data_IF_170649001241
#
_entry.id   IF_170649001241
#
_cell.length_a   1.000
_cell.length_b   1.000
_cell.length_c   1.000
_cell.angle_alpha   90.00
_cell.angle_beta   90.00
_cell.angle_gamma   90.00
#
_symmetry.space_group_name_H-M   'P 1'
#
loop_
_entity.id
_entity.type
_entity.pdbx_description
1 polymer ?
#
# COMPACT_ATOMS: atom_id res chain seq x y z
N UNK A 1 -5.44 -26.03 -5.75
CA UNK A 1 -4.01 -25.59 -5.34
C UNK A 1 -4.26 -25.50 -3.98
N UNK A 2 -3.24 -25.43 -2.94
CA UNK A 2 -3.19 -24.55 -1.94
C UNK A 2 -1.77 -23.62 -2.26
N UNK A 3 -2.25 -22.24 -2.20
CA UNK A 3 -1.39 -21.35 -2.21
C UNK A 3 -0.77 -21.05 -1.04
N UNK A 4 0.68 -21.60 -0.93
CA UNK A 4 1.22 -21.04 0.77
C UNK A 4 1.03 -19.76 1.40
N UNK A 5 1.47 -18.43 0.08
CA UNK A 5 1.49 -17.23 0.61
C UNK A 5 1.01 -16.51 -0.51
N UNK A 6 -0.74 -16.00 -0.86
CA UNK A 6 -1.16 -15.54 -1.36
C UNK A 6 -0.82 -14.19 -1.92
N UNK A 7 -0.87 -13.73 -0.26
CA UNK A 7 0.11 -12.10 -0.49
C UNK A 7 1.24 -11.86 -0.70
N UNK A 8 1.84 -12.65 -1.79
CA UNK A 8 2.80 -12.69 -2.33
C UNK A 8 2.78 -11.96 -4.33
N UNK A 9 1.55 -12.30 -4.63
CA UNK A 9 1.01 -11.63 -6.00
C UNK A 9 0.61 -9.90 -5.87
N UNK A 10 1.82 -9.43 -5.11
CA UNK A 10 1.55 -7.88 -5.13
C UNK A 10 1.69 -7.28 -6.72
N UNK A 11 0.69 -6.54 -6.76
CA UNK A 11 1.51 -5.20 -7.87
C UNK A 11 2.10 -4.04 -7.34
N UNK A 12 3.36 -3.99 -7.95
CA UNK A 12 4.10 -2.90 -6.86
C UNK A 12 4.74 -1.78 -8.45
N UNK A 13 4.56 -0.50 -7.95
CA UNK A 13 4.84 0.90 -8.90
C UNK A 13 5.76 1.28 -8.25
N UNK A 14 7.01 1.98 -8.51
CA UNK A 14 7.45 2.72 -8.45
C UNK A 14 7.91 3.77 -8.87
N UNK A 15 7.19 5.33 -8.42
CA UNK A 15 7.18 6.52 -9.10
C UNK A 15 8.04 7.55 -8.61
N UNK A 16 8.43 8.12 -9.96
CA UNK A 16 9.38 9.68 -9.32
C UNK A 16 8.65 10.54 -9.68
N UNK A 17 7.88 11.52 -8.53
CA UNK A 17 6.89 12.32 -8.72
C UNK A 17 7.90 13.76 -9.50
N UNK A 18 7.09 14.45 -10.53
CA UNK A 18 8.00 15.61 -11.33
C UNK A 18 7.44 16.78 -10.28
N UNK A 19 7.19 16.90 -9.41
CA UNK A 19 7.04 18.06 -8.18
C UNK A 19 6.81 17.39 -6.93
N UNK A 20 7.19 17.79 -5.89
CA UNK A 20 7.28 17.59 -4.44
C UNK A 20 5.65 17.31 -3.91
N UNK A 21 5.25 15.75 -3.45
CA UNK A 21 4.16 15.63 -3.07
C UNK A 21 4.02 16.21 -1.54
N UNK A 22 2.96 16.58 -1.54
CA UNK A 22 2.67 17.59 -0.18
C UNK A 22 2.09 15.90 0.77
N UNK A 23 2.39 15.53 1.92
CA UNK A 23 1.88 14.20 2.08
C UNK A 23 0.20 14.53 2.46
N UNK A 24 -0.24 15.69 3.16
CA UNK A 24 -1.69 15.74 3.74
C UNK A 24 -2.43 15.55 2.11
N UNK A 25 -1.78 16.03 1.21
CA UNK A 25 -3.11 16.20 0.23
C UNK A 25 -3.21 14.58 -0.32
N UNK A 26 -1.61 13.76 -0.52
CA UNK A 26 -1.69 12.81 -0.47
C UNK A 26 -2.81 11.80 0.64
N UNK A 27 -2.79 11.71 1.24
CA UNK A 27 -3.26 10.64 2.23
C UNK A 27 -4.77 11.43 2.21
N UNK A 28 -5.03 12.20 1.65
CA UNK A 28 -6.30 13.01 1.17
C UNK A 28 -7.18 12.41 0.39
N UNK A 29 -6.37 11.91 -0.79
CA UNK A 29 -6.29 11.91 -2.20
C UNK A 29 -6.59 9.93 -2.03
N UNK A 30 -5.57 9.38 -1.02
CA UNK A 30 -5.79 7.97 -0.84
C UNK A 30 -7.35 7.84 -0.12
N UNK A 31 -7.50 8.86 0.78
CA UNK A 31 -8.97 8.47 1.31
C UNK A 31 -10.24 8.21 0.24
N UNK A 32 -10.25 9.50 -0.82
CA UNK A 32 -11.27 9.43 -1.43
C UNK A 32 -11.13 8.24 -2.60
N UNK A 33 -9.63 7.30 -3.03
CA UNK A 33 -9.73 6.66 -3.67
C UNK A 33 -10.50 5.29 -2.78
N UNK A 34 -9.85 5.33 -1.71
CA UNK A 34 -10.53 3.80 -1.18
C UNK A 34 -12.26 3.95 -0.80
N UNK A 35 -12.60 5.51 -0.60
CA UNK A 35 -14.23 5.32 -0.40
C UNK A 35 -14.80 5.23 -1.80
N UNK A 36 -13.91 5.60 -2.90
CA UNK A 36 -14.79 4.96 -4.28
C UNK A 36 -14.73 3.92 -4.48
N UNK A 37 -13.21 2.98 -4.13
CA UNK A 37 -13.53 1.75 -5.16
C UNK A 37 -13.29 0.56 -3.68
N UNK A 38 -14.91 -0.20 -3.98
CA UNK A 38 -15.12 -0.43 -2.33
C UNK A 38 -13.97 -2.20 -2.72
N UNK A 39 -13.74 -2.47 -3.90
CA UNK A 39 -12.74 -3.32 -3.90
C UNK A 39 -10.96 -3.03 -2.94
N UNK A 40 -10.71 -1.47 -2.84
CA UNK A 40 -9.92 -1.52 -1.96
C UNK A 40 -9.79 -1.64 -0.53
N UNK A 41 -10.97 -2.01 0.14
CA UNK A 41 -11.76 -2.27 1.17
C UNK A 41 -12.10 -4.05 1.85
N UNK A 42 -11.67 -4.38 0.61
CA UNK A 42 -12.32 -6.09 1.07
C UNK A 42 -10.96 -6.63 1.82
N UNK A 43 -11.68 -7.59 2.31
CA UNK A 43 -10.99 -8.92 3.46
C UNK A 43 -11.34 -10.02 2.80
N UNK A 44 -10.58 -10.87 2.83
CA UNK A 44 -10.97 -12.29 2.08
C UNK A 44 -10.79 -12.90 3.27
N UNK A 45 -11.96 -13.65 3.56
CA UNK A 45 -11.69 -14.97 4.83
C UNK A 45 -12.40 -16.51 3.67
N UNK A 46 -11.15 -17.68 4.76
CA UNK A 46 -12.30 -18.66 3.94
C UNK A 46 -12.79 -19.49 5.37
N UNK A 47 -14.15 -19.70 4.88
CA UNK A 47 -14.89 -20.21 6.27
C UNK A 47 -15.80 -21.38 5.56
N UNK A 48 -15.66 -22.57 6.35
CA UNK A 48 -15.99 -23.77 5.45
C UNK A 48 -15.79 -24.19 4.10
N UNK A 49 -14.67 -24.28 3.81
CA UNK A 49 -14.04 -24.33 2.67
C UNK A 49 -14.58 -23.23 1.76
N UNK A 50 -14.89 -22.20 1.77
CA UNK A 50 -15.36 -21.21 0.92
C UNK A 50 -14.96 -20.04 0.93
N UNK A 51 -14.59 -19.37 0.34
CA UNK A 51 -13.95 -17.68 0.29
C UNK A 51 -15.22 -17.05 0.57
N UNK A 52 -15.53 -15.79 1.31
CA UNK A 52 -15.92 -14.88 1.52
C UNK A 52 -15.20 -13.39 1.67
N UNK A 53 -15.54 -12.20 0.84
CA UNK A 53 -14.96 -11.46 1.19
C UNK A 53 -16.21 -10.01 2.03
N UNK A 54 -15.33 -9.59 2.87
CA UNK A 54 -16.27 -8.60 3.55
C UNK A 54 -15.69 -7.29 3.44
N UNK A 55 -16.53 -5.96 4.02
CA UNK A 55 -15.67 -5.14 3.65
C UNK A 55 -15.16 -4.51 5.08
N UNK A 56 -13.99 -4.48 4.95
CA UNK A 56 -12.96 -3.68 6.43
C UNK A 56 -13.15 -2.31 6.52
N UNK A 57 -13.38 -1.62 7.47
CA UNK A 57 -13.26 -0.24 7.79
C UNK A 57 -11.57 0.26 7.68
N UNK A 58 -11.28 0.80 6.83
CA UNK A 58 -9.80 1.46 6.79
C UNK A 58 -9.44 2.90 6.39
N UNK A 59 -8.80 3.06 7.09
CA UNK A 59 -8.43 4.83 7.94
C UNK A 59 -7.13 4.96 6.90
N UNK A 60 -7.84 6.00 6.35
CA UNK A 60 -6.66 6.40 4.93
C UNK A 60 -5.06 6.82 5.51
N UNK A 61 -4.87 7.38 6.99
CA UNK A 61 -4.03 7.48 7.90
C UNK A 61 -3.48 5.73 7.84
N UNK A 62 -3.96 4.84 7.80
CA UNK A 62 -2.76 3.61 8.21
C UNK A 62 -2.61 2.83 6.43
N UNK A 63 -2.82 4.04 5.69
CA UNK A 63 -2.52 3.50 4.17
C UNK A 63 -0.98 4.31 3.38
N UNK A 64 -0.89 5.46 4.14
CA UNK A 64 0.56 5.79 3.41
C UNK A 64 1.22 6.18 4.37
N UNK A 65 2.46 5.63 4.18
CA UNK A 65 3.86 5.86 5.07
C UNK A 65 4.39 6.53 4.38
N UNK A 66 5.42 7.67 5.34
CA UNK A 66 6.02 8.35 4.87
C UNK A 66 7.81 8.58 5.44
N UNK A 67 8.34 7.86 4.62
CA UNK A 67 10.18 7.89 5.28
C UNK A 67 10.84 8.62 5.01
N UNK A 68 12.11 9.32 5.76
CA UNK A 68 13.26 9.90 5.13
C UNK A 68 14.56 8.92 4.93
N UNK A 69 15.13 8.92 3.61
CA UNK A 69 16.02 7.74 3.49
C UNK A 69 17.02 8.71 3.28
N UNK A 70 18.40 8.59 3.53
CA UNK A 70 20.02 8.87 3.21
C UNK A 70 20.42 8.61 2.34
N UNK A 71 19.76 7.12 1.46
CA UNK A 71 20.13 7.34 0.40
C UNK A 71 19.17 6.19 -0.51
N UNK A 72 18.89 6.19 -1.93
CA UNK A 72 18.19 5.11 -2.62
C UNK A 72 18.33 3.69 -2.68
N UNK A 73 19.40 2.99 -2.30
CA UNK A 73 19.61 1.82 -2.11
C UNK A 73 18.85 1.01 -1.34
N UNK A 74 18.13 1.82 0.01
CA UNK A 74 17.36 1.82 0.86
C UNK A 74 15.85 1.40 0.40
N UNK A 75 15.52 2.14 -0.92
CA UNK A 75 14.25 1.79 -1.08
C UNK A 75 13.95 0.16 -1.39
N UNK A 76 14.92 -0.54 -1.92
CA UNK A 76 14.47 -2.19 -1.75
C UNK A 76 13.75 -2.78 -0.58
N UNK A 77 14.60 -2.20 0.62
CA UNK A 77 13.97 -2.64 1.66
C UNK A 77 12.83 -2.88 1.64
N UNK A 78 12.49 -1.06 1.78
CA UNK A 78 11.42 -0.57 2.19
C UNK A 78 9.99 -0.89 1.36
N UNK A 79 10.70 -1.12 0.16
CA UNK A 79 9.85 -1.97 -0.85
C UNK A 79 9.12 -3.13 -0.89
N UNK A 80 10.35 -4.15 0.23
CA UNK A 80 9.42 -5.68 0.27
C UNK A 80 8.44 -5.49 1.72
N UNK A 81 9.72 -4.43 2.70
CA UNK A 81 8.32 -4.08 3.96
C UNK A 81 7.42 -3.64 3.72
N UNK A 82 6.84 -2.54 2.63
CA UNK A 82 5.54 -2.43 2.31
C UNK A 82 4.71 -3.64 1.23
N UNK A 83 5.38 -4.62 0.60
CA UNK A 83 4.44 -5.90 0.21
C UNK A 83 4.28 -6.94 1.28
N UNK A 84 5.28 -6.44 2.28
CA UNK A 84 5.02 -7.56 3.51
C UNK A 84 3.87 -7.15 4.13
N UNK A 85 3.44 -6.00 4.34
CA UNK A 85 2.28 -5.19 5.18
C UNK A 85 1.12 -5.62 4.70
N UNK A 86 0.69 -5.40 3.19
CA UNK A 86 -0.98 -6.49 3.32
C UNK A 86 -1.12 -7.21 3.89
N UNK A 87 -2.80 -7.81 4.34
CA UNK A 87 -3.22 -8.21 4.64
C UNK A 87 -4.68 -8.61 4.07
N UNK A 88 -4.69 -9.65 3.47
CA UNK A 88 -5.84 -10.28 2.80
C UNK A 88 -7.14 -10.41 3.24
N UNK A 89 -6.81 -10.91 5.16
CA UNK A 89 -7.71 -11.22 5.47
C UNK A 89 -8.69 -9.73 6.07
N UNK A 90 -7.61 -9.04 6.99
CA UNK A 90 -7.91 -7.79 7.38
C UNK A 90 -7.69 -6.50 6.89
N UNK A 91 -7.23 -6.61 5.78
CA UNK A 91 -6.49 -4.78 4.89
C UNK A 91 -5.77 -4.74 5.54
N UNK A 92 -4.77 -3.29 5.12
CA UNK A 92 -5.16 -3.02 3.66
C UNK A 92 -5.00 -3.76 2.26
N UNK A 93 -5.64 -3.75 1.56
CA UNK A 93 -5.07 -4.06 0.33
C UNK A 93 -4.39 -3.27 -0.71
N UNK A 94 -3.73 -1.84 -0.06
CA UNK A 94 -2.91 -1.14 -0.76
C UNK A 94 -2.04 -0.47 0.01
N UNK A 95 -1.18 0.20 0.02
CA UNK A 95 -0.22 1.20 0.88
C UNK A 95 0.69 1.65 -0.35
N UNK A 96 0.78 3.03 -0.17
CA UNK A 96 1.44 3.96 -0.16
C UNK A 96 2.70 4.20 0.33
N UNK A 97 3.73 4.45 0.15
CA UNK A 97 4.72 5.11 0.25
C UNK A 97 5.64 6.23 0.01
N UNK A 98 5.56 7.44 0.75
CA UNK A 98 6.19 8.32 0.05
C UNK A 98 7.49 8.76 0.70
N UNK A 99 8.82 8.66 0.23
CA UNK A 99 10.14 8.66 0.70
C UNK A 99 10.24 9.93 0.18
N UNK A 100 11.31 10.82 1.01
CA UNK A 100 12.12 11.68 0.98
C UNK A 100 13.09 11.50 0.78
N UNK A 101 14.28 11.58 -0.32
CA UNK A 101 15.60 11.78 -0.12
C UNK A 101 16.21 12.93 -0.04
N UNK A 102 17.86 12.64 -0.29
CA UNK A 102 18.13 14.02 -0.21
C UNK A 102 18.26 14.34 -1.73
N UNK A 103 18.81 16.07 -1.53
CA UNK A 103 18.72 16.94 -2.80
C UNK A 103 17.18 17.21 -2.99
N UNK A 104 16.28 16.72 -2.38
CA UNK A 104 14.80 17.11 -2.42
C UNK A 104 14.27 16.31 -3.55
N UNK A 105 14.48 14.90 -3.67
CA UNK A 105 13.92 13.89 -4.21
C UNK A 105 12.95 13.11 -3.71
N UNK A 106 11.99 12.92 -4.47
CA UNK A 106 11.06 11.91 -4.05
C UNK A 106 10.27 10.59 -4.72
N UNK A 107 10.74 9.60 -3.95
CA UNK A 107 9.56 8.22 -4.89
C UNK A 107 8.41 8.39 -4.18
N UNK A 108 7.81 7.69 -4.44
CA UNK A 108 6.23 7.35 -4.20
C UNK A 108 5.92 5.82 -4.74
N UNK A 109 6.17 4.83 -3.62
CA UNK A 109 5.79 3.29 -4.06
C UNK A 109 4.03 3.26 -3.51
N UNK A 110 3.28 2.58 -4.62
CA UNK A 110 2.13 2.30 -4.16
C UNK A 110 2.39 0.61 -4.55
N UNK A 111 1.68 -0.15 -3.13
CA UNK A 111 1.99 -1.80 -3.67
C UNK A 111 0.13 -1.68 -3.24
N UNK A 112 -0.21 -3.08 -4.51
CA UNK A 112 -1.57 -3.43 -4.14
C UNK A 112 -1.62 -4.82 -4.81
N UNK A 113 -2.72 -5.62 -3.79
CA UNK A 113 -2.92 -6.77 -4.18
C UNK A 113 -4.36 -7.04 -4.90
#
# INVERSE_FOLDING_TARGET
>A
MDIPERQHWNQALMLKPLQTLDAIHLQAALAALIEQHDALRLGFTQQDGQWQATFGTLNARDLLWTHALDSAERLTELAEEAQRSLDLKNGPLLRAVLVNLPQGEQRLLLVIH
#
